data_IF_053819550684
#
_entry.id   IF_053819550684
#
_cell.length_a   1.000
_cell.length_b   1.000
_cell.length_c   1.000
_cell.angle_alpha   90.00
_cell.angle_beta   90.00
_cell.angle_gamma   90.00
#
_symmetry.space_group_name_H-M   'P 1'
#
loop_
_entity.id
_entity.type
_entity.pdbx_description
1 polymer ?
#
# COMPACT_ATOMS: atom_id res chain seq x y z
N UNK A 1 8.74 -17.96 -14.26
CA UNK A 1 8.43 -17.19 -15.01
C UNK A 1 8.01 -18.06 -16.62
N UNK A 2 6.84 -18.04 -17.26
CA UNK A 2 6.47 -18.20 -18.48
C UNK A 2 7.12 -18.37 -19.15
N UNK A 3 7.92 -19.26 -20.13
CA UNK A 3 8.28 -19.34 -21.44
C UNK A 3 7.57 -18.00 -22.29
N UNK A 4 8.17 -17.49 -23.64
CA UNK A 4 7.53 -16.62 -24.50
C UNK A 4 6.32 -17.22 -25.49
N UNK A 5 6.65 -18.76 -25.40
CA UNK A 5 5.74 -19.98 -26.16
C UNK A 5 4.69 -19.93 -25.00
N UNK A 6 4.86 -20.00 -24.03
CA UNK A 6 3.72 -20.10 -22.95
C UNK A 6 2.88 -19.07 -22.68
N UNK A 7 3.31 -18.14 -22.74
CA UNK A 7 2.94 -16.40 -22.58
C UNK A 7 2.05 -16.66 -24.13
N UNK A 8 2.06 -16.75 -25.12
CA UNK A 8 1.24 -16.98 -26.54
C UNK A 8 0.54 -17.79 -26.08
N UNK A 9 0.13 -18.81 -25.58
CA UNK A 9 -0.66 -19.43 -25.15
C UNK A 9 -1.68 -18.73 -24.16
N UNK A 10 -1.77 -18.17 -23.00
CA UNK A 10 -2.72 -18.14 -22.61
C UNK A 10 -3.10 -16.10 -23.34
N UNK A 11 -2.38 -15.50 -24.03
CA UNK A 11 -3.49 -14.80 -24.71
C UNK A 11 -4.09 -15.43 -25.93
N UNK A 12 -4.19 -17.24 -26.03
CA UNK A 12 -5.79 -17.46 -26.57
C UNK A 12 -6.48 -17.90 -26.35
N UNK A 13 -6.07 -17.64 -24.68
CA UNK A 13 -8.07 -17.62 -23.65
C UNK A 13 -8.57 -17.05 -23.38
N UNK A 14 -10.36 -17.16 -23.78
CA UNK A 14 -11.17 -16.36 -24.04
C UNK A 14 -10.92 -15.48 -22.58
N UNK A 15 -10.91 -16.53 -21.10
CA UNK A 15 -10.84 -15.10 -20.02
C UNK A 15 -9.40 -14.53 -19.77
N UNK A 16 -8.53 -14.23 -20.75
CA UNK A 16 -7.29 -13.47 -20.98
C UNK A 16 -7.50 -12.35 -21.61
N UNK A 17 -7.55 -11.48 -21.32
CA UNK A 17 -8.07 -9.85 -22.21
C UNK A 17 -6.70 -8.91 -22.70
N UNK A 18 -5.30 -8.91 -21.64
CA UNK A 18 -3.95 -8.97 -22.39
C UNK A 18 -2.76 -10.02 -21.61
N UNK A 19 -1.45 -9.65 -22.27
CA UNK A 19 -0.33 -10.44 -21.88
C UNK A 19 0.45 -9.36 -21.95
N UNK A 20 1.55 -9.08 -20.83
CA UNK A 20 2.34 -8.04 -20.69
C UNK A 20 3.57 -8.93 -20.32
N UNK A 21 5.10 -7.88 -20.68
CA UNK A 21 6.13 -8.05 -19.86
C UNK A 21 6.42 -7.83 -19.07
N UNK A 22 6.54 -8.52 -17.33
CA UNK A 22 6.10 -7.80 -16.27
C UNK A 22 7.93 -7.16 -16.52
N UNK A 23 7.50 -5.15 -16.45
CA UNK A 23 8.87 -4.16 -16.21
C UNK A 23 9.45 -4.47 -14.25
N UNK A 24 11.06 -4.71 -14.14
CA UNK A 24 10.85 -4.12 -13.13
C UNK A 24 10.94 -2.46 -12.86
N UNK A 25 10.64 -1.78 -11.81
CA UNK A 25 10.28 -0.69 -11.89
C UNK A 25 11.37 0.03 -10.51
N UNK A 26 11.91 1.28 -10.38
CA UNK A 26 13.29 1.28 -9.54
C UNK A 26 12.46 2.70 -8.82
N UNK A 27 12.80 2.34 -7.56
CA UNK A 27 12.35 3.04 -6.64
C UNK A 27 13.37 4.37 -6.56
N UNK A 28 12.12 6.03 -6.68
CA UNK A 28 13.00 7.08 -6.96
C UNK A 28 12.55 8.41 -5.54
N UNK A 29 12.23 7.66 -4.45
CA UNK A 29 11.60 8.85 -3.54
C UNK A 29 12.34 9.63 -2.11
N UNK A 30 13.10 9.97 -3.12
CA UNK A 30 14.08 11.05 -1.64
C UNK A 30 13.41 12.34 -2.37
N UNK A 31 13.34 13.13 -1.43
CA UNK A 31 13.21 14.73 -1.47
C UNK A 31 11.44 14.80 -2.02
N UNK A 32 10.91 14.02 -2.56
CA UNK A 32 9.81 14.14 -2.97
C UNK A 32 8.73 15.52 -2.28
N UNK A 33 8.84 15.57 -1.15
CA UNK A 33 8.09 16.71 -0.25
C UNK A 33 8.27 17.90 -0.61
N UNK A 34 9.55 18.11 -0.32
CA UNK A 34 10.13 19.36 -0.68
C UNK A 34 9.65 19.54 -1.96
N UNK A 35 10.32 18.73 -2.76
CA UNK A 35 9.97 19.22 -4.34
C UNK A 35 8.71 19.83 -4.55
N UNK A 36 7.33 18.51 -4.19
CA UNK A 36 6.08 19.35 -4.32
C UNK A 36 5.91 20.50 -3.66
N UNK A 37 6.37 21.18 -2.85
CA UNK A 37 6.24 22.14 -1.77
C UNK A 37 4.82 22.16 -0.92
N UNK A 38 4.77 20.24 -0.30
CA UNK A 38 3.73 20.26 0.20
C UNK A 38 3.43 21.26 1.71
N UNK A 39 4.59 21.73 1.97
CA UNK A 39 4.81 22.38 3.48
C UNK A 39 4.02 23.93 3.28
N UNK A 40 3.83 24.21 1.82
CA UNK A 40 3.60 25.54 1.17
C UNK A 40 2.54 25.78 1.57
N UNK A 41 0.94 24.48 1.26
CA UNK A 41 0.15 24.35 0.81
C UNK A 41 -0.75 24.36 2.36
N UNK A 42 -1.46 25.71 2.64
CA UNK A 42 -1.94 25.75 3.78
C UNK A 42 -3.42 24.83 4.12
N UNK A 43 -3.80 24.31 2.81
CA UNK A 43 -5.18 23.62 3.25
C UNK A 43 -4.72 22.30 3.98
N UNK A 44 -3.51 21.63 3.55
CA UNK A 44 -3.72 20.27 4.46
C UNK A 44 -3.37 20.65 5.71
N UNK A 45 -3.24 21.39 6.57
CA UNK A 45 -2.92 21.59 8.28
C UNK A 45 -4.40 22.40 8.57
N UNK A 46 -5.56 22.29 7.73
CA UNK A 46 -6.84 23.10 7.89
C UNK A 46 -7.70 22.19 7.86
N UNK A 47 -7.76 20.88 7.94
CA UNK A 47 -8.33 19.25 7.26
C UNK A 47 -8.99 18.70 8.77
N UNK A 48 -10.03 18.95 9.30
CA UNK A 48 -10.37 18.21 10.32
C UNK A 48 -10.30 16.87 10.59
N UNK A 49 -9.14 16.28 11.53
CA UNK A 49 -8.43 14.94 11.67
C UNK A 49 -8.89 14.01 11.13
N UNK A 50 -10.60 13.93 11.44
CA UNK A 50 -12.13 12.97 11.60
C UNK A 50 -11.88 12.86 10.11
N UNK A 51 -11.79 14.16 9.20
CA UNK A 51 -12.26 13.54 7.60
C UNK A 51 -10.98 12.73 7.46
N UNK A 52 -9.76 12.79 7.64
CA UNK A 52 -8.52 12.27 7.26
C UNK A 52 -8.48 11.12 7.71
N UNK A 53 -9.65 9.98 8.77
CA UNK A 53 -9.50 9.01 9.07
C UNK A 53 -10.65 7.84 8.24
N UNK A 54 -10.72 8.54 7.21
CA UNK A 54 -11.88 7.60 6.68
C UNK A 54 -11.52 7.42 5.18
N UNK A 55 -10.15 7.51 4.77
CA UNK A 55 -9.52 7.11 3.43
C UNK A 55 -8.66 6.21 3.84
N UNK A 56 -8.52 4.97 3.10
CA UNK A 56 -7.50 3.80 3.17
C UNK A 56 -6.22 3.86 2.03
N UNK A 57 -5.54 4.25 2.26
CA UNK A 57 -4.31 4.41 1.11
C UNK A 57 -3.53 3.08 1.21
N UNK A 58 -3.74 1.69 0.23
CA UNK A 58 -2.78 0.79 -0.48
C UNK A 58 -1.55 1.26 -0.97
N UNK A 59 -0.76 0.61 -0.27
CA UNK A 59 0.42 0.67 -1.03
C UNK A 59 1.35 -0.73 -1.41
N UNK A 60 2.28 -0.65 -2.37
CA UNK A 60 2.53 -1.43 -3.06
C UNK A 60 3.94 -1.50 -3.18
N UNK A 61 4.88 -1.89 -2.21
CA UNK A 61 6.40 -1.72 -2.17
C UNK A 61 6.76 -3.45 -1.67
N UNK A 62 8.24 -3.14 -1.45
CA UNK A 62 9.14 -4.40 -0.90
C UNK A 62 8.80 -4.22 0.58
N UNK A 63 8.17 -3.82 1.63
CA UNK A 63 7.66 -4.09 2.70
C UNK A 63 7.26 -2.69 3.75
N UNK A 64 7.30 -2.99 5.07
CA UNK A 64 7.00 -2.70 5.90
C UNK A 64 7.76 -2.44 7.05
N UNK A 65 7.99 -1.78 7.79
CA UNK A 65 8.78 -1.27 9.43
C UNK A 65 7.32 -1.05 10.31
N UNK A 66 6.82 -1.72 10.66
CA UNK A 66 5.69 -2.00 11.27
C UNK A 66 6.31 -0.89 12.81
N UNK A 67 7.41 -1.23 13.43
CA UNK A 67 8.24 -0.53 14.63
C UNK A 67 8.41 1.12 14.76
N UNK A 68 8.44 1.37 13.42
CA UNK A 68 8.57 2.82 13.26
C UNK A 68 7.35 3.54 13.64
N UNK A 69 8.06 4.78 13.81
CA UNK A 69 7.23 5.76 14.92
C UNK A 69 5.87 6.28 13.97
N UNK A 70 5.98 6.71 12.94
CA UNK A 70 4.84 6.96 11.76
C UNK A 70 3.73 5.79 11.90
N UNK A 71 4.00 4.90 12.37
CA UNK A 71 2.82 4.26 12.35
C UNK A 71 2.09 4.07 14.30
N UNK A 72 2.77 4.83 14.86
CA UNK A 72 2.28 4.81 16.06
C UNK A 72 0.66 5.26 15.86
N UNK A 73 -0.33 4.49 16.84
CA UNK A 73 -1.76 4.51 16.46
C UNK A 73 -2.59 5.32 17.42
N UNK A 74 -2.01 5.99 18.41
CA UNK A 74 -1.95 6.98 19.81
C UNK A 74 -3.08 8.25 19.27
N UNK A 75 -4.51 8.36 20.18
CA UNK A 75 -5.22 9.21 19.56
C UNK A 75 -6.17 8.74 18.11
N UNK A 76 -6.07 7.90 17.49
CA UNK A 76 -6.60 7.25 16.39
C UNK A 76 -8.21 6.62 16.73
N UNK A 77 -8.93 6.92 16.26
CA UNK A 77 -10.78 6.58 16.21
C UNK A 77 -10.31 4.65 15.95
N UNK A 78 -11.78 4.30 15.62
CA UNK A 78 -11.71 3.22 15.43
C UNK A 78 -11.83 2.89 13.70
N UNK A 79 -11.32 2.04 13.71
CA UNK A 79 -11.02 1.57 12.09
C UNK A 79 -12.22 1.67 10.87
N UNK A 80 -12.47 2.48 9.96
CA UNK A 80 -13.63 2.12 9.50
C UNK A 80 -14.62 1.18 8.88
N UNK A 81 -15.46 1.00 9.22
CA UNK A 81 -16.41 -0.53 8.99
C UNK A 81 -16.45 -0.89 7.34
N UNK A 82 -16.08 0.18 7.03
CA UNK A 82 -16.19 0.07 5.48
C UNK A 82 -14.73 -1.17 4.86
N UNK A 83 -13.90 -1.45 5.55
CA UNK A 83 -12.56 -1.78 5.57
C UNK A 83 -12.85 -3.27 5.57
N UNK A 84 -12.26 -4.47 4.83
CA UNK A 84 -12.07 -5.50 4.57
C UNK A 84 -11.03 -6.17 4.51
N UNK A 85 -10.19 -5.19 4.33
CA UNK A 85 -8.44 -6.14 4.13
C UNK A 85 -8.05 -7.02 5.59
N UNK A 86 -7.34 -7.50 5.46
CA UNK A 86 -6.79 -8.66 6.54
C UNK A 86 -5.04 -8.53 6.72
N UNK A 87 -5.24 -8.57 8.14
CA UNK A 87 -3.69 -8.36 8.18
C UNK A 87 -2.53 -9.90 8.42
N UNK A 88 -1.74 -10.27 7.00
CA UNK A 88 -1.75 -11.35 7.19
C UNK A 88 0.12 -11.57 7.23
N UNK A 89 -0.15 -12.50 8.21
CA UNK A 89 1.37 -12.73 8.94
C UNK A 89 2.81 -13.34 8.09
N UNK A 90 3.78 -13.26 8.33
CA UNK A 90 4.62 -13.59 7.92
C UNK A 90 6.23 -14.17 7.98
N UNK A 91 7.18 -13.25 7.38
CA UNK A 91 8.69 -13.12 8.23
C UNK A 91 8.69 -12.15 9.22
N UNK A 92 9.55 -12.47 10.05
CA UNK A 92 9.06 -11.06 11.16
C UNK A 92 8.38 -10.38 11.14
N UNK A 93 6.77 -10.51 10.86
CA UNK A 93 5.56 -9.84 10.93
C UNK A 93 4.07 -10.66 11.08
N UNK A 94 3.79 -10.57 12.51
CA UNK A 94 2.69 -11.06 13.31
C UNK A 94 1.42 -10.21 13.60
N UNK A 95 0.61 -10.59 13.46
CA UNK A 95 -0.56 -9.94 13.71
C UNK A 95 -1.06 -8.95 14.28
N UNK A 96 -0.14 -8.63 15.65
CA UNK A 96 0.12 -7.42 16.40
C UNK A 96 0.99 -6.32 15.78
N UNK A 97 1.45 -6.76 14.55
CA UNK A 97 1.98 -5.72 13.80
C UNK A 97 1.48 -4.87 13.00
N UNK A 98 0.22 -5.05 12.90
CA UNK A 98 -1.03 -4.40 12.23
C UNK A 98 -1.86 -3.49 13.33
N UNK A 99 -2.01 -2.19 13.22
CA UNK A 99 -3.09 -1.67 14.77
C UNK A 99 -3.70 -1.00 13.81
N UNK A 100 -4.23 0.42 14.23
CA UNK A 100 -5.38 1.61 13.60
C UNK A 100 -4.45 2.44 12.31
N UNK A 101 -3.25 2.26 12.38
CA UNK A 101 -2.87 2.73 11.45
C UNK A 101 -2.48 1.87 10.18
N UNK A 102 -1.74 0.82 10.37
CA UNK A 102 -0.96 -0.21 9.70
C UNK A 102 -2.36 -1.05 9.42
N UNK A 103 -3.52 -0.91 8.45
CA UNK A 103 -4.21 -1.58 8.73
C UNK A 103 -4.33 -3.08 8.36
N UNK A 104 -3.43 -3.51 7.37
CA UNK A 104 -3.03 -4.67 6.59
C UNK A 104 -1.85 -4.71 5.81
N UNK A 105 -1.60 -5.91 5.53
CA UNK A 105 -0.74 -6.44 4.83
C UNK A 105 -1.14 -7.41 3.71
N UNK A 106 -0.67 -7.86 2.75
CA UNK A 106 -0.91 -8.63 1.94
C UNK A 106 0.78 -9.07 1.49
N UNK A 107 0.46 -10.62 0.84
CA UNK A 107 2.35 -10.97 0.58
C UNK A 107 1.66 -11.48 -1.04
N UNK A 108 2.33 -10.41 -2.04
CA UNK A 108 2.24 -11.00 -3.05
C UNK A 108 3.19 -11.97 -3.45
N UNK A 109 2.88 -13.15 -3.35
CA UNK A 109 3.75 -14.48 -3.85
C UNK A 109 3.12 -14.87 -5.27
#
# INVERSE_FOLDING_TARGET
MPTPEQARQLTKQDSVVSVFERRAKIIHTTHSWEFLGVDSINQYNQVPVDLKSDVIVGVVDTGVWPESKGFNDDGLGPVAKKFKGACVPGDNFTLSNCNRVLLFRISLT
#
